data_IF_038118677398
#
_entry.id   IF_038118677398
#
_cell.length_a   1.000
_cell.length_b   1.000
_cell.length_c   1.000
_cell.angle_alpha   90.00
_cell.angle_beta   90.00
_cell.angle_gamma   90.00
#
_symmetry.space_group_name_H-M   'P 1'
#
loop_
_entity.id
_entity.type
_entity.pdbx_description
1 polymer ?
#
# COMPACT_ATOMS: atom_id res chain seq x y z
N UNK A 1 -0.39 11.26 -16.23
CA UNK A 1 -0.47 10.62 -15.02
C UNK A 1 1.14 10.49 -14.63
N UNK A 2 1.73 10.00 -14.91
CA UNK A 2 3.69 10.22 -14.31
C UNK A 2 3.87 11.62 -14.53
N UNK A 3 4.12 11.84 -15.96
CA UNK A 3 5.02 13.24 -16.55
C UNK A 3 3.79 14.46 -16.05
N UNK A 4 3.38 14.13 -15.09
CA UNK A 4 1.79 15.87 -15.16
C UNK A 4 1.34 16.05 -16.29
N UNK A 5 0.86 15.09 -17.41
CA UNK A 5 0.59 16.02 -18.86
C UNK A 5 -0.53 14.99 -18.96
N UNK A 6 -1.49 14.39 -18.37
CA UNK A 6 -2.69 13.31 -18.44
C UNK A 6 -3.64 13.72 -16.52
N UNK A 7 -4.65 13.73 -16.43
CA UNK A 7 -5.51 13.92 -15.24
C UNK A 7 -5.75 12.19 -15.05
N UNK A 8 -5.62 12.05 -13.45
CA UNK A 8 -5.64 10.56 -13.00
C UNK A 8 -7.15 10.16 -13.37
N UNK A 9 -8.01 11.56 -13.22
CA UNK A 9 -9.54 10.67 -13.53
C UNK A 9 -10.29 10.56 -14.57
N UNK A 10 -9.28 10.93 -15.82
CA UNK A 10 -9.37 10.66 -17.42
C UNK A 10 -8.72 9.41 -17.80
N UNK A 11 -7.53 8.93 -17.10
CA UNK A 11 -7.15 7.11 -16.66
C UNK A 11 -8.04 6.23 -16.33
N UNK A 12 -8.54 6.97 -14.70
CA UNK A 12 -9.46 5.88 -14.40
C UNK A 12 -10.90 5.66 -15.19
N UNK A 13 -11.36 6.48 -15.55
CA UNK A 13 -12.34 6.44 -16.54
C UNK A 13 -12.15 5.92 -17.53
N UNK A 14 -10.94 5.75 -18.11
CA UNK A 14 -10.86 4.76 -19.56
C UNK A 14 -10.55 3.74 -19.03
N UNK A 15 -9.83 3.20 -17.44
CA UNK A 15 -10.05 1.56 -16.78
C UNK A 15 -11.68 1.61 -16.61
N UNK A 16 -12.07 2.18 -16.20
CA UNK A 16 -14.24 1.93 -15.02
C UNK A 16 -14.76 1.81 -16.60
N UNK A 17 -14.39 2.54 -18.16
CA UNK A 17 -15.40 1.85 -18.97
C UNK A 17 -15.12 1.39 -19.46
N UNK A 18 -13.63 0.14 -19.67
CA UNK A 18 -13.20 -1.27 -20.39
C UNK A 18 -12.90 -2.11 -19.25
N UNK A 19 -12.88 -1.89 -18.13
CA UNK A 19 -12.06 -3.77 -17.46
C UNK A 19 -13.40 -4.57 -17.57
N UNK A 20 -14.56 -4.23 -17.20
CA UNK A 20 -15.53 -5.71 -17.82
C UNK A 20 -15.51 -6.02 -19.47
N UNK A 21 -14.46 -5.50 -20.22
CA UNK A 21 -14.66 -5.50 -22.00
C UNK A 21 -13.14 -6.04 -22.31
N UNK A 22 -12.39 -6.40 -21.34
CA UNK A 22 -10.68 -6.85 -21.60
C UNK A 22 -11.05 -8.40 -21.23
N UNK A 23 -10.88 -9.10 -22.55
CA UNK A 23 -10.65 -10.55 -22.85
C UNK A 23 -9.67 -11.11 -21.62
N UNK A 24 -8.20 -10.43 -21.99
CA UNK A 24 -7.26 -10.89 -21.68
C UNK A 24 -6.53 -11.22 -20.23
N UNK A 25 -6.64 -11.85 -19.30
CA UNK A 25 -6.81 -11.97 -18.18
C UNK A 25 -5.52 -11.08 -17.38
N UNK A 26 -4.08 -11.53 -18.52
CA UNK A 26 -2.32 -10.73 -18.45
C UNK A 26 -2.90 -8.85 -18.65
N UNK A 27 -3.75 -8.32 -19.43
CA UNK A 27 -4.08 -7.42 -20.01
C UNK A 27 -4.85 -6.90 -19.15
N UNK A 28 -5.84 -7.14 -18.59
CA UNK A 28 -6.50 -6.88 -17.19
C UNK A 28 -5.50 -6.73 -16.21
N UNK A 29 -5.05 -7.60 -15.40
CA UNK A 29 -4.11 -7.34 -14.83
C UNK A 29 -3.23 -6.15 -14.41
N UNK A 30 -2.55 -6.06 -15.75
CA UNK A 30 -2.05 -4.78 -15.95
C UNK A 30 -2.81 -3.45 -15.89
N UNK A 31 -3.82 -3.65 -16.26
CA UNK A 31 -4.87 -2.70 -15.80
C UNK A 31 -5.24 -1.96 -15.01
N UNK A 32 -5.37 -3.14 -14.10
CA UNK A 32 -6.11 -2.42 -12.52
C UNK A 32 -5.40 -2.74 -11.73
N UNK A 33 -3.71 -3.02 -12.06
CA UNK A 33 -3.00 -3.04 -11.31
C UNK A 33 -2.25 -0.96 -11.17
N UNK A 34 -2.18 -0.90 -12.69
CA UNK A 34 -1.61 0.65 -13.02
C UNK A 34 -2.62 1.42 -12.80
N UNK A 35 -4.20 1.52 -12.73
CA UNK A 35 -5.38 2.31 -12.08
C UNK A 35 -4.55 2.26 -10.33
N UNK A 36 -4.83 1.62 -9.95
CA UNK A 36 -4.69 1.63 -8.32
C UNK A 36 -3.13 2.23 -7.75
N UNK A 37 -2.46 1.47 -8.57
CA UNK A 37 -0.99 2.41 -9.00
C UNK A 37 -0.87 4.52 -9.36
N UNK A 38 -1.74 4.38 -10.43
CA UNK A 38 -2.34 5.68 -10.56
C UNK A 38 -2.83 6.19 -9.69
N UNK A 39 -3.65 5.79 -9.05
CA UNK A 39 -4.48 6.91 -7.65
C UNK A 39 -3.67 6.81 -6.63
N UNK A 40 -2.91 5.73 -6.17
CA UNK A 40 -2.21 5.74 -5.10
C UNK A 40 -1.12 7.14 -4.92
N UNK A 41 -0.16 6.86 -6.31
CA UNK A 41 0.94 7.77 -6.40
C UNK A 41 0.90 9.16 -6.92
N UNK A 42 -0.64 9.46 -7.97
CA UNK A 42 -0.49 10.45 -8.78
C UNK A 42 -2.16 11.18 -8.29
N UNK A 43 -3.33 10.84 -7.86
CA UNK A 43 -3.90 11.43 -7.19
C UNK A 43 -3.94 12.54 -6.17
N UNK A 44 -4.66 13.50 -6.73
CA UNK A 44 -4.63 14.79 -4.95
C UNK A 44 -5.17 14.38 -3.99
N UNK A 45 -5.12 14.77 -3.00
CA UNK A 45 -5.66 14.11 -1.54
C UNK A 45 -7.08 14.20 -1.49
N UNK A 46 -7.78 15.03 -2.31
CA UNK A 46 -9.02 15.55 -1.91
C UNK A 46 -9.84 14.25 -3.31
N UNK A 47 -9.28 14.04 -4.39
CA UNK A 47 -9.92 12.96 -5.23
C UNK A 47 -9.66 11.63 -4.94
N UNK A 48 -8.49 11.54 -3.76
CA UNK A 48 -8.32 10.02 -4.30
C UNK A 48 -9.36 9.33 -3.64
N UNK A 49 -10.42 9.56 -2.93
CA UNK A 49 -11.05 8.57 -2.16
C UNK A 49 -12.30 8.78 -3.15
N UNK A 50 -12.47 9.40 -4.18
CA UNK A 50 -13.71 9.29 -5.14
C UNK A 50 -13.33 8.18 -6.13
N UNK A 51 -12.20 8.69 -6.34
CA UNK A 51 -11.30 7.93 -7.85
C UNK A 51 -11.08 5.91 -7.09
N UNK A 52 -10.65 6.31 -5.91
CA UNK A 52 -11.25 4.72 -5.19
C UNK A 52 -12.95 4.35 -5.60
N UNK A 53 -13.46 4.70 -5.08
CA UNK A 53 -15.09 4.63 -4.91
C UNK A 53 -15.33 4.27 -7.04
N UNK A 54 -15.00 5.08 -7.61
CA UNK A 54 -14.80 4.81 -8.78
C UNK A 54 -14.41 3.07 -9.54
N UNK A 55 -13.36 2.97 -8.66
CA UNK A 55 -12.49 1.60 -9.07
C UNK A 55 -13.15 0.75 -8.01
N UNK A 56 -13.70 0.68 -7.26
CA UNK A 56 -14.34 -0.11 -6.28
C UNK A 56 -15.63 -0.25 -7.00
N UNK A 57 -16.69 0.11 -7.74
CA UNK A 57 -17.70 0.04 -8.54
C UNK A 57 -17.36 -0.61 -9.70
N UNK A 58 -16.50 -0.36 -10.21
CA UNK A 58 -16.03 -0.98 -11.87
C UNK A 58 -15.67 -2.56 -11.48
N UNK A 59 -14.78 -2.34 -10.39
CA UNK A 59 -14.18 -3.73 -10.31
C UNK A 59 -15.28 -5.08 -9.72
N UNK A 60 -16.07 -4.40 -9.08
CA UNK A 60 -16.80 -5.17 -8.49
C UNK A 60 -17.86 -5.59 -9.92
N UNK A 61 -18.21 -4.99 -10.37
CA UNK A 61 -19.40 -4.64 -11.64
C UNK A 61 -18.74 -5.76 -12.61
N UNK A 62 -17.11 -5.82 -12.86
CA UNK A 62 -16.30 -6.40 -13.66
C UNK A 62 -16.49 -8.29 -12.95
N UNK A 63 -15.87 -8.07 -11.63
CA UNK A 63 -16.12 -9.49 -10.92
C UNK A 63 -17.87 -10.21 -11.19
N UNK A 64 -18.52 -9.78 -11.14
CA UNK A 64 -19.83 -10.43 -11.73
C UNK A 64 -19.68 -10.59 -13.03
N UNK A 65 -19.16 -10.46 -14.04
CA UNK A 65 -19.65 -10.37 -15.18
C UNK A 65 -18.26 -12.20 -15.71
N UNK A 66 -17.33 -12.04 -14.68
CA UNK A 66 -16.46 -12.40 -15.08
C UNK A 66 -16.58 -14.20 -14.84
N UNK A 67 -16.04 -15.20 -15.42
CA UNK A 67 -16.23 -16.52 -15.34
C UNK A 67 -15.55 -17.34 -14.05
N UNK A 68 -16.50 -17.65 -13.51
CA UNK A 68 -16.62 -18.73 -12.29
C UNK A 68 -14.80 -19.25 -12.25
N UNK A 69 -14.12 -19.46 -11.38
CA UNK A 69 -13.14 -19.80 -11.19
C UNK A 69 -12.13 -19.68 -12.23
N UNK A 70 -12.39 -18.43 -12.99
CA UNK A 70 -11.13 -17.58 -14.04
C UNK A 70 -10.30 -17.53 -13.27
N UNK A 71 -8.97 -17.03 -14.08
CA UNK A 71 -8.09 -15.96 -13.66
C UNK A 71 -8.06 -14.46 -13.67
N UNK A 72 -8.91 -14.37 -14.53
CA UNK A 72 -9.47 -12.87 -14.78
C UNK A 72 -10.60 -12.48 -13.32
N UNK A 73 -11.16 -13.50 -12.60
CA UNK A 73 -11.94 -13.16 -11.44
C UNK A 73 -11.26 -13.05 -10.44
N UNK A 74 -10.09 -13.83 -10.46
CA UNK A 74 -9.01 -13.85 -9.04
C UNK A 74 -8.50 -12.16 -9.38
N UNK A 75 -8.01 -12.32 -10.24
CA UNK A 75 -7.35 -10.89 -10.48
C UNK A 75 -8.58 -9.70 -10.28
N UNK A 76 -9.78 -9.66 -10.57
CA UNK A 76 -10.78 -8.48 -9.61
C UNK A 76 -10.86 -8.68 -8.38
N UNK A 77 -10.84 -9.81 -7.96
CA UNK A 77 -11.19 -10.00 -6.73
C UNK A 77 -10.17 -9.27 -5.92
N UNK A 78 -9.23 -9.58 -6.38
CA UNK A 78 -7.62 -9.09 -5.38
C UNK A 78 -7.65 -7.30 -5.93
N UNK A 79 -7.93 -6.82 -6.90
CA UNK A 79 -7.92 -5.63 -7.26
C UNK A 79 -9.22 -5.26 -6.06
N UNK A 80 -9.93 -5.77 -5.86
CA UNK A 80 -11.22 -5.19 -5.20
C UNK A 80 -10.95 -5.11 -3.54
N UNK A 81 -9.91 -6.04 -3.26
CA UNK A 81 -9.56 -6.27 -1.78
C UNK A 81 -8.18 -4.74 -1.55
N UNK A 82 -7.97 -5.00 -2.99
CA UNK A 82 -6.92 -3.35 -2.62
C UNK A 82 -7.35 -2.48 -2.33
N UNK A 83 -8.53 -1.74 -3.37
CA UNK A 83 -9.51 -1.26 -3.39
C UNK A 83 -10.08 -0.34 -1.87
N UNK A 84 -10.62 -1.76 -1.52
CA UNK A 84 -11.50 -1.41 -0.69
C UNK A 84 -10.78 -1.26 1.05
N UNK A 85 -9.52 -1.05 0.93
CA UNK A 85 -9.08 -0.61 1.66
C UNK A 85 -9.19 0.96 1.75
N UNK A 86 -9.32 1.58 1.05
CA UNK A 86 -9.17 3.42 0.91
C UNK A 86 -11.06 3.97 0.53
N UNK A 87 -11.85 2.90 -0.51
CA UNK A 87 -13.06 2.76 -1.02
C UNK A 87 -14.03 3.14 0.37
N UNK A 88 -15.09 3.67 0.76
CA UNK A 88 -16.17 3.60 1.52
C UNK A 88 -16.79 2.63 1.28
N UNK A 89 -16.72 1.77 0.53
CA UNK A 89 -17.34 0.30 0.58
C UNK A 89 -16.83 -0.67 0.43
N UNK A 90 -17.11 -1.95 0.21
CA UNK A 90 -16.28 -3.24 0.20
C UNK A 90 -16.02 -3.99 1.66
N UNK A 91 -16.29 -3.35 2.93
CA UNK A 91 -16.56 -3.63 4.23
C UNK A 91 -17.14 -5.01 3.85
N UNK A 92 -18.40 -5.44 3.69
CA UNK A 92 -19.16 -6.49 4.11
C UNK A 92 -18.31 -7.68 2.73
N UNK A 93 -17.69 -7.06 1.92
CA UNK A 93 -17.09 -8.37 0.57
C UNK A 93 -15.68 -8.26 1.47
N UNK A 94 -14.87 -7.71 2.45
CA UNK A 94 -13.44 -7.88 2.87
C UNK A 94 -13.95 -9.10 4.21
N UNK A 95 -15.23 -8.94 4.93
CA UNK A 95 -15.40 -9.57 5.87
C UNK A 95 -15.90 -11.23 5.38
N UNK A 96 -16.32 -11.47 4.34
CA UNK A 96 -16.85 -12.27 3.91
C UNK A 96 -15.66 -12.85 3.15
N UNK A 97 -14.52 -12.53 2.56
CA UNK A 97 -13.14 -12.82 1.93
C UNK A 97 -12.27 -12.95 3.34
N UNK A 98 -12.34 -12.28 4.73
CA UNK A 98 -11.80 -12.90 5.44
C UNK A 98 -12.01 -13.93 6.32
N UNK A 99 -13.32 -14.82 6.13
CA UNK A 99 -13.82 -15.90 6.76
C UNK A 99 -12.24 -17.16 6.08
N UNK A 100 -11.74 -16.64 5.34
CA UNK A 100 -10.75 -17.56 4.97
C UNK A 100 -9.52 -17.38 5.82
N UNK A 101 -9.44 -16.77 6.57
CA UNK A 101 -8.07 -16.25 7.91
C UNK A 101 -8.73 -17.01 8.91
N UNK A 102 -10.34 -17.05 9.36
CA UNK A 102 -10.86 -17.36 10.57
C UNK A 102 -11.18 -18.73 10.96
N UNK A 103 -11.35 -19.54 10.08
CA UNK A 103 -12.67 -20.48 9.82
C UNK A 103 -12.06 -21.51 9.01
N UNK A 104 -12.22 -23.11 9.10
CA UNK A 104 -11.89 -23.97 7.99
C UNK A 104 -13.57 -23.81 7.54
N UNK A 105 -12.93 -22.59 6.42
CA UNK A 105 -14.51 -22.31 5.66
C UNK A 105 -14.89 -23.10 4.34
N UNK A 106 -15.84 -24.02 4.32
CA UNK A 106 -15.76 -24.65 2.87
C UNK A 106 -16.73 -24.00 1.88
N UNK A 107 -16.28 -24.43 0.41
CA UNK A 107 -17.02 -23.37 -0.43
C UNK A 107 -16.26 -22.31 -1.04
N UNK A 108 -17.15 -21.49 -1.49
CA UNK A 108 -16.51 -20.37 -2.77
C UNK A 108 -16.75 -19.19 -1.60
N UNK A 109 -16.21 -17.87 -2.05
CA UNK A 109 -16.27 -16.55 -1.91
C UNK A 109 -17.43 -15.98 -2.29
N UNK A 110 -18.55 -15.19 -1.35
CA UNK A 110 -19.49 -15.11 -1.70
C UNK A 110 -19.92 -14.50 -3.52
N UNK A 111 -18.90 -13.63 -3.49
CA UNK A 111 -18.81 -12.72 -4.65
C UNK A 111 -17.90 -13.37 -6.39
N UNK A 112 -17.89 -14.54 -5.80
CA UNK A 112 -16.45 -14.91 -6.18
C UNK A 112 -16.51 -16.19 -6.78
N UNK A 113 -17.81 -16.72 -7.19
CA UNK A 113 -18.34 -18.42 -7.43
C UNK A 113 -16.84 -19.26 -7.97
N UNK A 114 -16.58 -20.20 -7.46
CA UNK A 114 -15.57 -20.89 -8.16
C UNK A 114 -14.08 -20.61 -7.62
N UNK A 115 -13.89 -19.34 -6.53
CA UNK A 115 -12.57 -19.12 -5.91
C UNK A 115 -13.01 -19.66 -4.61
N UNK A 116 -12.33 -20.20 -4.00
CA UNK A 116 -12.43 -20.82 -2.50
C UNK A 116 -11.90 -20.12 -1.83
N UNK A 117 -12.73 -20.07 -0.28
CA UNK A 117 -11.85 -19.13 0.80
C UNK A 117 -10.79 -19.72 1.12
N UNK A 118 -9.43 -18.94 0.96
CA UNK A 118 -8.10 -19.26 1.14
C UNK A 118 -7.18 -18.17 2.04
N UNK A 119 -6.65 -18.95 2.59
CA UNK A 119 -5.43 -18.22 3.89
C UNK A 119 -5.30 -16.57 3.19
N UNK A 120 -4.87 -16.61 1.69
CA UNK A 120 -3.89 -15.52 1.22
C UNK A 120 -5.20 -14.83 1.20
N UNK A 121 -6.14 -14.85 0.54
CA UNK A 121 -7.14 -13.64 0.04
C UNK A 121 -7.35 -13.70 1.88
N UNK A 122 -7.99 -14.13 2.60
CA UNK A 122 -8.48 -13.65 3.88
C UNK A 122 -7.54 -12.53 4.65
N UNK A 123 -5.87 -13.19 4.61
CA UNK A 123 -5.66 -12.20 4.83
C UNK A 123 -5.20 -10.82 4.15
N UNK A 124 -5.40 -10.77 2.84
CA UNK A 124 -5.10 -10.17 2.31
C UNK A 124 -6.65 -8.54 2.84
N UNK A 125 -7.55 -9.51 2.35
CA UNK A 125 -9.43 -9.06 3.13
C UNK A 125 -9.08 -8.02 4.69
N UNK A 126 -8.13 -8.75 5.64
CA UNK A 126 -7.66 -8.33 6.89
C UNK A 126 -7.45 -7.40 7.01
N UNK A 127 -5.87 -7.61 5.95
CA UNK A 127 -5.46 -5.95 5.90
C UNK A 127 -6.04 -4.72 5.20
N UNK A 128 -7.28 -4.64 4.11
CA UNK A 128 -7.97 -3.58 3.97
C UNK A 128 -8.95 -3.51 4.87
N UNK A 129 -9.66 -4.11 6.07
CA UNK A 129 -10.10 -4.03 7.02
C UNK A 129 -9.36 -3.40 7.97
N UNK A 130 -7.86 -3.80 8.46
CA UNK A 130 -7.04 -2.95 9.08
C UNK A 130 -6.47 -1.65 8.82
N UNK A 131 -6.68 -1.25 7.69
CA UNK A 131 -6.28 0.13 6.67
C UNK A 131 -7.28 0.69 7.22
N UNK A 132 -8.89 0.63 7.35
CA UNK A 132 -9.92 1.25 8.13
C UNK A 132 -10.22 1.00 9.19
N UNK A 133 -9.13 0.87 10.15
CA UNK A 133 -9.97 0.48 11.55
C UNK A 133 -11.20 -0.47 11.80
N UNK A 134 -11.53 -1.23 11.02
CA UNK A 134 -12.58 -2.09 10.46
C UNK A 134 -12.43 -3.77 11.17
N UNK A 135 -11.55 -3.69 11.23
CA UNK A 135 -10.64 -4.75 12.45
C UNK A 135 -10.28 -4.67 13.84
N UNK A 136 -9.81 -5.32 14.91
CA UNK A 136 -9.50 -5.19 15.96
C UNK A 136 -8.58 -5.88 16.27
N UNK A 137 -7.41 -5.82 17.18
CA UNK A 137 -6.68 -6.42 17.17
C UNK A 137 -6.19 -7.76 17.74
N UNK A 138 -7.39 -7.99 18.54
CA UNK A 138 -7.84 -9.35 18.96
C UNK A 138 -7.98 -9.94 18.08
N UNK A 139 -9.42 -9.60 16.88
CA UNK A 139 -9.89 -10.56 15.84
C UNK A 139 -8.57 -10.93 15.05
N UNK A 140 -7.46 -10.10 14.74
CA UNK A 140 -6.38 -10.63 14.04
C UNK A 140 -4.91 -11.53 14.77
N UNK A 141 -5.17 -11.28 16.10
CA UNK A 141 -4.27 -12.53 16.75
C UNK A 141 -5.12 -13.70 17.07
N UNK A 142 -6.22 -14.27 16.49
CA UNK A 142 -7.50 -15.29 16.54
C UNK A 142 -7.54 -15.90 15.67
N UNK A 143 -7.07 -14.94 13.89
CA UNK A 143 -6.47 -15.28 12.50
C UNK A 143 -5.34 -16.05 12.84
N UNK A 144 -4.23 -15.25 12.99
CA UNK A 144 -2.93 -16.01 13.07
C UNK A 144 -2.74 -17.11 13.71
N UNK A 145 -3.79 -16.99 15.42
CA UNK A 145 -3.48 -18.80 15.82
C UNK A 145 -4.42 -20.02 15.21
N UNK A 146 -5.28 -19.24 14.61
CA UNK A 146 -6.60 -20.51 13.71
C UNK A 146 -5.82 -21.17 12.98
N UNK A 147 -4.86 -20.81 11.89
CA UNK A 147 -4.35 -21.42 11.18
C UNK A 147 -2.80 -20.94 11.15
N UNK A 148 -1.27 -21.42 11.92
CA UNK A 148 -0.31 -20.67 11.63
C UNK A 148 0.42 -21.30 10.81
N UNK A 149 0.93 -20.17 10.35
CA UNK A 149 1.73 -20.43 9.00
C UNK A 149 2.72 -19.32 8.67
N UNK A 150 3.81 -19.46 7.59
CA UNK A 150 4.02 -17.99 6.76
C UNK A 150 3.09 -17.11 6.49
N UNK A 151 1.82 -17.13 5.76
CA UNK A 151 1.06 -16.50 4.98
C UNK A 151 0.31 -15.88 6.28
N UNK A 152 0.17 -16.67 7.58
CA UNK A 152 -0.55 -15.78 8.73
C UNK A 152 0.43 -14.60 9.69
N UNK A 153 1.40 -15.29 9.65
CA UNK A 153 2.45 -14.36 10.45
C UNK A 153 3.32 -13.28 9.68
N UNK A 154 2.84 -12.96 7.99
CA UNK A 154 3.26 -12.06 7.74
C UNK A 154 1.59 -11.44 7.51
N UNK A 155 0.71 -11.65 7.13
CA UNK A 155 0.03 -10.92 6.87
C UNK A 155 -0.95 -10.82 8.65
N UNK A 156 -0.52 -11.07 9.39
CA UNK A 156 -0.73 -10.67 11.16
C UNK A 156 0.40 -9.35 11.06
N UNK A 157 1.92 -9.30 11.05
CA UNK A 157 2.18 -8.20 11.05
C UNK A 157 1.79 -7.34 9.79
N UNK A 158 1.65 -7.60 8.73
CA UNK A 158 1.07 -6.32 7.83
C UNK A 158 -0.18 -5.63 8.51
N UNK A 159 -1.34 -6.17 8.34
CA UNK A 159 -2.23 -6.13 9.03
C UNK A 159 -2.41 -5.15 10.40
N UNK A 160 -1.47 -5.92 10.91
CA UNK A 160 -0.97 -5.00 12.46
C UNK A 160 -0.47 -3.40 12.33
N UNK A 161 0.07 -3.27 11.36
CA UNK A 161 1.10 -2.25 11.27
C UNK A 161 0.21 -1.66 10.42
N UNK A 162 -0.51 -2.11 9.75
CA UNK A 162 -1.89 -1.08 8.77
C UNK A 162 -3.10 -0.45 9.40
N UNK A 163 -3.06 -0.86 10.58
CA UNK A 163 -4.16 -0.02 11.64
C UNK A 163 -3.73 1.41 12.28
N UNK A 164 -4.59 2.32 11.56
CA UNK A 164 -4.49 3.70 11.54
C UNK A 164 -4.20 4.35 13.37
N UNK A 165 -3.37 3.44 14.03
CA UNK A 165 -3.24 4.27 15.32
C UNK A 165 -2.13 4.56 15.69
N UNK A 166 -1.21 5.51 16.13
CA UNK A 166 -0.46 5.95 16.53
C UNK A 166 0.42 5.16 17.29
N UNK A 167 0.06 4.35 18.42
CA UNK A 167 0.92 2.81 19.05
C UNK A 167 1.08 1.95 17.95
N UNK A 168 0.51 1.94 17.19
CA UNK A 168 0.89 0.27 16.12
C UNK A 168 1.63 1.07 15.11
N UNK A 169 1.69 2.45 14.54
CA UNK A 169 2.56 3.01 13.56
C UNK A 169 3.93 2.95 14.63
N UNK A 170 3.79 3.58 15.41
CA UNK A 170 5.11 3.11 16.40
C UNK A 170 5.53 2.07 16.63
N UNK A 171 5.12 0.83 16.87
CA UNK A 171 5.88 -0.50 16.72
C UNK A 171 6.21 -0.86 15.91
N UNK A 172 5.49 -0.61 14.36
CA UNK A 172 5.91 -1.02 13.16
C UNK A 172 7.32 -0.69 13.06
N UNK A 173 7.19 0.81 12.79
CA UNK A 173 8.46 1.41 12.58
C UNK A 173 9.56 0.94 13.35
N UNK A 174 9.47 0.89 14.75
CA UNK A 174 10.29 -0.14 15.39
C UNK A 174 11.10 -1.45 15.31
N UNK A 175 9.87 -2.28 15.54
CA UNK A 175 10.04 -3.31 14.69
C UNK A 175 11.23 -3.49 13.04
N UNK A 176 10.84 -2.73 12.06
CA UNK A 176 11.25 -2.51 11.27
C UNK A 176 12.68 -2.23 10.69
N UNK A 177 13.05 -1.20 12.27
CA UNK A 177 14.23 -0.36 12.42
C UNK A 177 15.08 -1.07 13.11
N UNK A 178 14.63 -1.55 14.17
CA UNK A 178 15.49 -2.21 15.57
C UNK A 178 15.64 -3.79 14.97
N UNK A 179 14.79 -4.82 14.62
CA UNK A 179 14.39 -6.21 14.88
C UNK A 179 15.16 -6.94 14.02
N UNK A 180 16.35 -7.30 13.95
CA UNK A 180 17.26 -8.16 13.26
C UNK A 180 16.69 -9.25 13.02
N UNK A 181 15.96 -9.82 13.51
CA UNK A 181 15.94 -11.47 13.38
C UNK A 181 14.18 -11.76 12.78
N UNK A 182 13.60 -10.56 12.24
CA UNK A 182 12.69 -10.94 11.07
C UNK A 182 12.90 -11.52 9.54
N UNK A 183 12.25 -12.66 9.48
CA UNK A 183 12.42 -12.72 8.19
C UNK A 183 12.34 -11.09 6.99
N UNK A 184 12.59 -11.62 5.49
CA UNK A 184 12.50 -10.82 4.85
C UNK A 184 11.39 -10.21 4.55
N UNK A 185 10.60 -11.26 4.61
CA UNK A 185 8.71 -11.19 3.90
C UNK A 185 8.45 -10.97 5.23
N UNK A 186 8.49 -10.73 6.55
CA UNK A 186 8.01 -10.18 7.98
C UNK A 186 8.18 -8.71 7.83
N UNK A 187 9.97 -8.27 7.22
CA UNK A 187 10.21 -7.12 7.15
C UNK A 187 9.59 -6.68 6.34
N UNK A 188 9.13 -6.88 4.95
CA UNK A 188 8.61 -6.12 3.97
C UNK A 188 6.85 -6.25 4.39
N UNK A 189 6.46 -7.13 5.08
CA UNK A 189 5.31 -7.06 5.26
C UNK A 189 4.62 -6.17 6.22
N UNK A 190 5.86 -5.91 7.63
CA UNK A 190 5.54 -4.79 8.22
C UNK A 190 5.52 -3.53 7.73
N UNK A 191 6.53 -3.56 7.16
CA UNK A 191 7.32 -2.07 5.97
C UNK A 191 6.15 -1.51 5.41
N UNK A 192 5.06 -2.16 4.21
CA UNK A 192 4.56 -2.18 3.45
C UNK A 192 2.94 -1.93 4.40
N UNK A 193 2.93 -2.46 5.53
CA UNK A 193 1.06 -2.22 6.71
C UNK A 193 1.54 -0.89 7.01
N UNK A 194 2.62 -0.21 7.45
CA UNK A 194 3.32 0.82 8.19
C UNK A 194 2.80 1.67 7.15
N UNK A 195 3.20 1.75 6.05
CA UNK A 195 3.17 2.87 4.98
C UNK A 195 1.42 3.31 4.58
N UNK A 196 0.41 2.41 5.14
CA UNK A 196 -1.09 2.61 5.05
C UNK A 196 -1.99 3.85 6.03
N UNK A 197 -2.96 4.34 5.64
CA UNK A 197 -3.27 5.32 6.25
C UNK A 197 -2.64 6.90 6.38
N UNK A 198 -3.03 7.38 7.03
CA UNK A 198 -3.19 9.20 7.33
C UNK A 198 -1.19 9.31 7.37
N UNK A 199 -0.82 10.34 6.79
CA UNK A 199 0.37 10.36 6.40
C UNK A 199 1.05 11.28 7.54
N UNK A 200 -0.31 11.90 8.39
CA UNK A 200 0.85 12.35 9.87
C UNK A 200 0.82 11.46 11.05
N UNK A 201 0.68 10.56 10.57
CA UNK A 201 0.80 9.25 11.64
C UNK A 201 2.11 8.48 11.36
N UNK A 202 2.79 9.29 10.29
CA UNK A 202 4.16 8.19 9.64
C UNK A 202 5.05 9.72 9.95
N UNK A 203 4.59 11.25 9.38
CA UNK A 203 5.56 12.06 9.80
C UNK A 203 6.38 12.70 11.00
N UNK A 204 6.40 11.86 12.37
CA UNK A 204 6.93 11.79 13.25
C UNK A 204 8.34 11.21 13.29
N UNK A 205 8.39 10.24 11.95
CA UNK A 205 9.42 9.10 12.35
C UNK A 205 10.56 9.63 10.90
N UNK A 206 10.29 10.91 10.42
CA UNK A 206 11.13 10.84 9.17
C UNK A 206 12.41 11.16 9.46
N UNK A 207 12.48 12.03 10.39
CA UNK A 207 13.94 12.52 10.96
C UNK A 207 14.78 11.31 11.34
N UNK A 208 14.20 10.58 12.72
CA UNK A 208 14.52 9.50 12.74
C UNK A 208 15.19 8.11 12.25
N UNK A 209 14.38 8.00 10.71
CA UNK A 209 14.70 7.22 9.53
C UNK A 209 15.91 7.62 8.96
N UNK A 210 16.05 9.11 8.18
CA UNK A 210 17.43 9.16 7.68
C UNK A 210 18.24 9.60 8.49
N UNK A 211 18.48 9.93 10.09
CA UNK A 211 19.51 9.87 10.84
C UNK A 211 20.20 8.36 11.03
N UNK A 212 19.06 7.03 10.88
CA UNK A 212 19.47 5.47 11.20
C UNK A 212 20.03 4.99 10.03
N UNK A 213 19.80 5.81 8.72
CA UNK A 213 20.79 5.16 7.45
C UNK A 213 21.25 4.23 7.31
N UNK A 214 22.42 5.44 7.77
CA UNK A 214 24.47 4.68 7.50
C UNK A 214 24.19 3.76 8.55
N UNK A 215 23.85 4.01 9.56
CA UNK A 215 24.03 2.64 11.02
C UNK A 215 23.36 1.43 10.57
N UNK A 216 21.74 1.66 10.28
CA UNK A 216 21.42 0.51 9.25
C UNK A 216 22.25 -0.30 8.02
N UNK A 217 23.00 0.59 7.37
CA UNK A 217 23.68 -0.04 5.74
C UNK A 217 24.32 -0.46 7.04
N UNK A 218 25.61 -0.11 7.44
CA UNK A 218 26.80 -0.86 8.23
C UNK A 218 26.26 -2.04 8.67
N UNK A 219 25.58 -2.23 9.78
CA UNK A 219 25.35 -2.91 10.49
C UNK A 219 23.74 -4.41 10.54
N UNK A 220 23.46 -4.36 9.19
CA UNK A 220 22.47 -5.20 8.62
C UNK A 220 22.95 -5.79 7.33
N UNK A 221 22.38 -6.52 6.73
CA UNK A 221 22.63 -7.34 5.36
C UNK A 221 22.14 -6.13 4.33
N UNK A 222 22.50 -6.13 3.06
CA UNK A 222 22.68 -5.39 1.84
C UNK A 222 20.91 -5.83 1.73
N UNK A 223 20.42 -6.61 1.91
CA UNK A 223 19.12 -7.48 1.31
C UNK A 223 18.29 -6.27 2.56
N UNK A 224 18.37 -6.51 3.72
CA UNK A 224 17.28 -5.92 4.56
C UNK A 224 17.39 -4.25 4.59
N UNK A 225 18.87 -3.76 4.57
CA UNK A 225 19.11 -2.57 4.23
C UNK A 225 18.24 -1.56 3.36
N UNK A 226 18.16 -2.94 1.97
CA UNK A 226 17.65 -2.15 0.76
C UNK A 226 16.09 -2.22 0.89
N UNK A 227 15.41 -2.85 1.84
CA UNK A 227 14.36 -3.17 2.21
C UNK A 227 14.11 -2.19 3.29
N UNK A 228 14.72 -2.14 4.32
CA UNK A 228 14.33 -0.78 5.09
C UNK A 228 14.44 0.60 3.94
N UNK A 229 14.99 0.89 3.21
CA UNK A 229 15.48 2.00 2.63
C UNK A 229 14.08 2.30 1.81
N UNK A 230 13.82 1.16 0.85
CA UNK A 230 12.81 1.60 0.12
C UNK A 230 11.53 1.78 0.71
N UNK A 231 11.01 0.51 2.25
CA UNK A 231 9.84 0.27 2.50
C UNK A 231 9.78 1.89 3.23
N UNK A 232 10.85 2.23 3.93
CA UNK A 232 10.11 3.29 5.29
C UNK A 232 10.64 4.83 4.33
N UNK A 233 10.66 4.97 3.21
CA UNK A 233 11.31 6.38 2.60
C UNK A 233 10.21 7.01 2.80
N UNK A 234 10.21 8.02 3.68
CA UNK A 234 9.14 9.31 3.62
C UNK A 234 8.05 9.36 2.57
N UNK A 235 6.73 9.34 2.93
CA UNK A 235 5.77 9.69 1.96
C UNK A 235 4.96 10.78 2.26
N UNK A 236 4.35 11.83 1.70
CA UNK A 236 3.42 12.47 2.18
C UNK A 236 2.78 12.88 0.87
N UNK A 237 1.26 13.69 0.88
CA UNK A 237 0.51 14.24 -0.08
C UNK A 237 0.86 15.59 -0.09
N UNK A 238 0.85 16.20 -1.52
CA UNK A 238 1.09 17.25 -1.84
C UNK A 238 -0.38 17.90 -1.28
N UNK A 239 0.03 19.50 -1.22
CA UNK A 239 -0.50 20.41 -0.75
C UNK A 239 -1.70 20.12 0.70
N UNK A 240 -1.32 18.86 1.64
CA UNK A 240 -2.52 18.19 2.43
C UNK A 240 -1.03 18.51 3.87
N UNK A 241 -1.85 18.47 5.20
CA UNK A 241 -0.85 18.42 6.46
C UNK A 241 0.08 19.23 6.07
N UNK A 242 1.65 18.56 6.59
CA UNK A 242 2.80 19.55 6.82
C UNK A 242 2.93 19.95 5.73
N UNK A 243 2.92 19.62 4.65
CA UNK A 243 2.60 19.58 2.53
C UNK A 243 2.02 21.26 2.72
N UNK A 244 1.05 21.35 3.40
CA UNK A 244 -0.04 22.35 3.14
C UNK A 244 1.15 23.55 2.74
N UNK A 245 0.79 24.44 1.30
CA UNK A 245 1.46 25.29 0.94
C UNK A 245 2.89 25.59 0.91
N UNK A 246 3.47 24.75 0.48
CA UNK A 246 4.95 23.83 0.03
C UNK A 246 5.12 24.02 -1.10
N UNK A 247 5.90 24.54 -1.92
CA UNK A 247 6.39 23.56 -3.17
C UNK A 247 7.25 22.02 -3.05
N UNK A 248 7.10 21.87 -3.82
CA UNK A 248 7.39 20.32 -3.79
C UNK A 248 8.90 19.66 -3.26
N UNK A 249 9.87 20.70 -3.63
CA UNK A 249 11.10 20.74 -3.05
C UNK A 249 11.11 20.74 -1.35
N UNK A 250 10.29 22.11 -0.83
CA UNK A 250 9.98 22.49 0.52
C UNK A 250 9.59 21.45 1.31
N UNK A 251 9.34 19.94 1.06
CA UNK A 251 8.10 19.12 1.32
C UNK A 251 9.41 18.13 2.14
N UNK A 252 9.34 17.83 3.43
CA UNK A 252 9.84 16.89 4.36
C UNK A 252 10.20 15.61 3.82
N UNK A 253 9.68 15.12 2.89
CA UNK A 253 10.85 13.89 2.20
C UNK A 253 11.64 14.18 1.63
N UNK A 254 11.47 15.02 0.43
CA UNK A 254 12.76 15.84 -0.59
C UNK A 254 13.36 16.70 0.40
N UNK A 255 13.37 17.48 0.75
CA UNK A 255 14.57 18.17 1.79
C UNK A 255 15.27 17.22 3.10
N UNK A 256 14.75 16.68 3.24
CA UNK A 256 15.51 15.55 4.39
C UNK A 256 16.30 15.06 3.83
N UNK A 257 16.02 14.42 2.02
CA UNK A 257 17.04 13.64 1.63
C UNK A 257 17.90 13.91 1.28
N UNK A 258 17.59 14.95 0.39
CA UNK A 258 18.85 16.40 0.01
C UNK A 258 19.45 16.78 1.21
N UNK A 259 19.24 16.98 2.47
CA UNK A 259 20.19 17.39 3.82
C UNK A 259 20.82 16.35 3.83
N UNK A 260 20.15 14.87 4.22
CA UNK A 260 20.85 14.20 4.34
C UNK A 260 22.38 13.59 3.18
N UNK A 261 21.65 13.18 1.88
CA UNK A 261 22.83 13.37 0.59
C UNK A 261 24.18 13.93 0.51
N UNK A 262 23.73 16.09 1.56
CA UNK A 262 24.53 16.55 1.40
C UNK A 262 25.53 16.61 2.71
N UNK A 263 25.10 16.18 3.41
CA UNK A 263 25.91 15.83 5.27
C UNK A 263 26.22 14.54 5.16
N UNK A 264 26.25 13.41 4.32
CA UNK A 264 26.96 12.41 4.37
C UNK A 264 27.47 11.83 2.52
N UNK A 265 28.62 12.86 2.41
CA UNK A 265 29.51 12.85 0.75
C UNK A 265 30.15 11.42 0.61
N UNK A 266 30.45 10.82 1.91
CA UNK A 266 31.30 9.47 2.03
C UNK A 266 30.30 8.05 2.17
N UNK A 267 29.11 8.42 2.27
CA UNK A 267 28.11 7.19 2.64
C UNK A 267 28.36 6.07 1.47
N UNK A 268 27.98 5.13 1.54
CA UNK A 268 28.09 4.23 0.41
C UNK A 268 27.53 4.35 -0.90
N UNK A 269 28.22 4.11 -2.02
CA UNK A 269 27.74 4.71 -3.44
C UNK A 269 26.05 3.92 -3.56
N UNK A 270 25.29 2.64 -3.29
CA UNK A 270 24.90 2.20 -3.04
C UNK A 270 23.36 2.32 -2.55
N UNK A 271 23.85 3.14 -1.44
CA UNK A 271 22.71 3.96 -0.21
C UNK A 271 22.76 4.86 -0.84
N UNK A 272 23.45 5.57 -0.91
CA UNK A 272 23.38 7.38 -1.79
C UNK A 272 22.42 6.95 -3.43
N UNK A 273 22.58 5.57 -3.96
CA UNK A 273 21.63 5.63 -5.82
C UNK A 273 20.36 5.74 -4.77
N UNK A 274 19.89 4.51 -3.61
CA UNK A 274 18.37 4.19 -3.14
C UNK A 274 18.11 5.62 -3.06
N UNK A 275 18.84 6.40 -2.20
CA UNK A 275 18.03 8.29 -1.53
C UNK A 275 18.14 8.70 -2.75
N UNK A 276 18.69 9.16 -3.85
CA UNK A 276 18.52 9.61 -5.12
C UNK A 276 17.87 9.39 -5.77
N UNK A 277 17.34 7.70 -5.72
CA UNK A 277 16.28 7.23 -6.70
C UNK A 277 14.99 7.54 -6.25
N UNK A 278 14.57 7.52 -4.98
CA UNK A 278 13.57 7.39 -4.02
C UNK A 278 13.25 9.16 -3.72
N UNK A 279 14.06 9.88 -3.89
CA UNK A 279 13.83 11.03 -4.16
C UNK A 279 12.99 11.58 -5.13
N UNK A 280 13.96 11.34 -6.28
CA UNK A 280 13.51 11.53 -7.77
C UNK A 280 12.02 11.00 -7.77
N UNK A 281 11.91 9.87 -7.14
CA UNK A 281 10.56 8.91 -7.46
C UNK A 281 9.22 10.22 -6.69
N UNK A 282 9.76 10.74 -5.33
CA UNK A 282 8.83 11.36 -4.83
C UNK A 282 8.51 12.79 -5.32
N UNK A 283 9.53 13.13 -6.17
CA UNK A 283 9.39 14.39 -6.53
C UNK A 283 8.61 14.82 -8.15
N UNK A 284 8.72 13.43 -8.86
CA UNK A 284 7.68 12.97 -9.68
C UNK A 284 6.36 12.91 -8.92
N UNK A 285 6.14 11.98 -8.32
CA UNK A 285 5.03 12.08 -7.53
C UNK A 285 4.30 13.15 -6.91
N UNK A 286 4.93 14.14 -6.58
CA UNK A 286 4.04 15.38 -5.65
C UNK A 286 4.21 16.39 -7.03
N UNK A 287 4.93 16.55 -7.71
CA UNK A 287 4.62 17.36 -9.05
C UNK A 287 3.59 16.24 -9.52
N UNK A 288 3.02 15.58 -10.24
CA UNK A 288 1.81 15.12 -10.21
C UNK A 288 0.48 15.18 -9.08
N UNK A 289 0.57 14.91 -7.60
CA UNK A 289 0.13 15.07 -7.29
C UNK A 289 -0.94 16.63 -7.22
N UNK A 290 0.80 17.56 -7.57
CA UNK A 290 0.18 18.70 -7.68
C UNK A 290 -0.53 19.20 -8.88
N UNK A 291 -0.26 18.42 -10.09
CA UNK A 291 -0.82 19.17 -11.55
C UNK A 291 -2.29 18.60 -10.99
N UNK A 292 -2.45 17.69 -10.65
CA UNK A 292 -4.17 16.69 -10.42
C UNK A 292 -5.25 17.84 -9.19
N UNK A 293 -3.99 18.45 -8.07
CA UNK A 293 -4.92 19.46 -7.42
C UNK A 293 -5.60 20.51 -8.54
N UNK A 294 -5.32 21.10 -9.70
CA UNK A 294 -5.76 21.83 -10.39
C UNK A 294 -6.52 21.24 -11.64
N UNK A 295 -7.05 20.03 -11.96
CA UNK A 295 -7.09 19.87 -13.05
C UNK A 295 -8.24 18.67 -12.83
#
# INVERSE_FOLDING_TARGET
MRDARLPVSTFVDAVVRNVSLEPSASLLGSMVSHAQAAVANYASQTERENLYNALHDAFSTALAAASPGSDAQLILLRALITVSGVATQGEETCRDIARGAFEDTTGDIAVATGIPYDQNLGWAALGALAERNLVSVTELEQAARYNPSSISANGYAYALAALPQAEHKAEAYRTVMEDSTLSNDALSSTANGFRLGPDELREPYFESYFAALSDIWESRSIGMATRIVRGLYPRISYGHGSAAGLDVDDTAPVALAERWLQEHPEAPSALRRLILEAQDLTRRNLNAQKFNATH
#
